data_IF_191844670190
#
_entry.id   IF_191844670190
#
_cell.length_a   1.000
_cell.length_b   1.000
_cell.length_c   1.000
_cell.angle_alpha   90.00
_cell.angle_beta   90.00
_cell.angle_gamma   90.00
#
_symmetry.space_group_name_H-M   'P 1'
#
loop_
_entity.id
_entity.type
_entity.pdbx_description
1 polymer ?
#
# COMPACT_ATOMS: atom_id res chain seq x y z
N UNK A 1 32.08 14.79 10.37
CA UNK A 1 32.46 13.11 10.58
C UNK A 1 30.88 12.62 10.94
N UNK A 2 30.53 13.36 12.45
CA UNK A 2 29.13 12.45 12.62
C UNK A 2 28.08 13.08 11.46
N UNK A 3 27.91 14.10 10.80
CA UNK A 3 27.25 14.29 9.45
C UNK A 3 27.30 13.76 8.50
N UNK A 4 28.61 13.17 8.07
CA UNK A 4 28.91 12.43 6.92
C UNK A 4 28.46 10.73 7.07
N UNK A 5 28.95 10.54 8.21
CA UNK A 5 28.37 9.23 8.76
C UNK A 5 26.60 9.24 8.48
N UNK A 6 26.22 9.97 9.44
CA UNK A 6 24.56 10.25 8.83
C UNK A 6 23.77 10.09 7.57
N UNK A 7 24.75 10.93 6.53
CA UNK A 7 24.27 10.83 5.51
C UNK A 7 24.52 10.00 4.75
N UNK A 8 25.78 9.28 5.17
CA UNK A 8 25.77 8.07 4.29
C UNK A 8 25.49 6.70 5.08
N UNK A 9 24.13 6.51 5.75
CA UNK A 9 23.60 5.70 6.53
C UNK A 9 22.19 5.99 5.77
N UNK A 10 21.88 7.47 5.51
CA UNK A 10 20.68 7.59 4.88
C UNK A 10 20.68 6.78 3.28
N UNK A 11 21.60 7.41 2.60
CA UNK A 11 22.12 6.20 1.29
C UNK A 11 22.20 5.16 1.64
N UNK A 12 22.33 4.36 2.16
CA UNK A 12 22.45 2.96 2.25
C UNK A 12 21.07 2.58 2.43
N UNK A 13 20.39 3.57 3.49
CA UNK A 13 19.09 2.96 3.87
C UNK A 13 18.47 3.17 2.68
N UNK A 14 17.52 3.91 1.85
CA UNK A 14 17.55 4.40 0.72
C UNK A 14 17.94 3.41 -0.36
N UNK A 15 19.23 3.08 -0.58
CA UNK A 15 19.66 1.70 -1.59
C UNK A 15 19.24 0.35 -1.16
N UNK A 16 18.83 0.39 -0.05
CA UNK A 16 18.62 -0.91 0.60
C UNK A 16 16.92 -1.38 -0.11
N UNK A 17 15.78 0.37 0.51
CA UNK A 17 14.65 -0.24 0.07
C UNK A 17 14.39 -0.31 -1.32
N UNK A 18 15.26 0.44 -1.71
CA UNK A 18 15.20 0.49 -3.73
C UNK A 18 15.67 -0.96 -4.08
N UNK A 19 16.50 -1.81 -3.62
CA UNK A 19 17.23 -2.94 -3.86
C UNK A 19 15.42 -4.14 -3.83
N UNK A 20 15.63 -4.11 -2.21
CA UNK A 20 14.19 -4.44 -1.81
C UNK A 20 12.60 -3.94 -1.98
N UNK A 21 12.25 -3.41 -3.06
CA UNK A 21 11.15 -3.01 -3.66
C UNK A 21 11.32 -2.90 -5.58
N UNK A 22 10.39 -3.72 -5.66
CA UNK A 22 9.84 -4.06 -7.26
C UNK A 22 8.76 -3.49 -7.62
N UNK A 23 8.87 -2.84 -9.14
CA UNK A 23 7.77 -2.52 -9.87
C UNK A 23 7.88 -3.06 -11.27
N UNK A 24 6.73 -3.83 -11.38
CA UNK A 24 6.26 -4.32 -13.07
C UNK A 24 5.28 -3.62 -13.37
N UNK A 25 4.86 -3.75 -14.46
CA UNK A 25 3.56 -3.77 -15.55
C UNK A 25 2.68 -5.12 -15.53
N UNK A 26 1.56 -5.32 -14.90
CA UNK A 26 1.35 -6.27 -14.94
C UNK A 26 0.25 -5.97 -16.29
N UNK A 27 -0.04 -5.03 -17.11
CA UNK A 27 -0.68 -4.54 -17.96
C UNK A 27 -0.17 -3.64 -18.76
N UNK A 28 -0.82 -2.74 -19.45
CA UNK A 28 -0.20 -1.41 -20.20
C UNK A 28 -0.54 -0.55 -19.71
N UNK A 29 -1.38 -0.62 -18.48
CA UNK A 29 -2.24 0.30 -17.49
C UNK A 29 -1.59 0.24 -16.58
N UNK A 30 -1.41 -0.85 -15.86
CA UNK A 30 -0.99 -0.94 -14.20
C UNK A 30 -0.16 -1.66 -13.78
N UNK A 31 0.95 -0.86 -12.78
CA UNK A 31 1.81 -1.36 -12.43
C UNK A 31 1.57 -2.27 -11.11
N UNK A 32 2.43 -3.46 -10.60
CA UNK A 32 2.46 -3.99 -9.62
C UNK A 32 3.40 -3.21 -8.45
N UNK A 33 3.52 -2.99 -7.35
CA UNK A 33 4.77 -2.45 -6.39
C UNK A 33 4.59 -4.20 -5.28
N UNK A 34 5.79 -4.45 -5.10
CA UNK A 34 6.28 -5.61 -4.48
C UNK A 34 6.94 -4.54 -3.26
N UNK A 35 6.32 -4.03 -2.20
CA UNK A 35 7.00 -3.76 -1.29
C UNK A 35 8.13 -4.48 -0.42
N UNK A 36 9.09 -3.76 0.54
CA UNK A 36 9.53 -4.40 1.26
C UNK A 36 9.01 -4.81 2.37
N UNK A 37 7.34 -4.82 2.77
CA UNK A 37 7.18 -4.69 4.07
C UNK A 37 6.12 -5.71 3.56
N UNK A 38 5.86 -6.43 5.36
CA UNK A 38 5.40 -7.63 5.49
C UNK A 38 4.26 -7.80 6.44
N UNK A 39 3.04 -8.03 5.79
CA UNK A 39 1.73 -7.97 6.82
C UNK A 39 2.02 -9.20 8.41
N UNK A 40 0.94 -9.02 8.66
CA UNK A 40 0.70 -9.99 10.12
C UNK A 40 0.55 -11.26 9.75
N UNK A 41 0.83 -11.81 8.71
CA UNK A 41 0.63 -13.24 7.94
C UNK A 41 2.05 -13.94 7.47
N UNK A 42 3.42 -12.73 7.56
CA UNK A 42 4.44 -12.99 6.79
C UNK A 42 4.63 -12.67 5.67
N UNK A 43 3.33 -11.92 4.96
CA UNK A 43 3.67 -12.25 3.65
C UNK A 43 3.73 -10.62 2.44
N UNK A 44 4.61 -10.57 1.88
CA UNK A 44 4.88 -9.19 1.46
C UNK A 44 3.37 -8.66 0.93
N UNK A 45 3.74 -7.25 1.35
CA UNK A 45 2.75 -6.25 0.76
C UNK A 45 2.78 -5.51 -0.31
N UNK A 46 1.55 -5.78 -1.25
CA UNK A 46 1.43 -5.24 -2.54
C UNK A 46 0.76 -4.25 -2.53
N UNK A 47 1.38 -3.20 -3.49
CA UNK A 47 0.04 -2.44 -3.95
C UNK A 47 0.08 -1.88 -5.48
N UNK A 48 -1.06 -1.50 -6.00
CA UNK A 48 -1.53 -2.11 -7.54
C UNK A 48 -1.37 -0.18 -7.97
N UNK A 49 -0.68 0.28 -8.94
CA UNK A 49 -0.98 1.88 -9.69
C UNK A 49 -1.34 1.53 -10.98
N UNK A 50 -2.62 2.18 -10.77
CA UNK A 50 -3.59 2.58 -12.34
C UNK A 50 -3.48 3.66 -12.67
N UNK A 51 -2.68 3.44 -14.34
CA UNK A 51 -2.53 5.02 -14.60
C UNK A 51 -3.82 5.30 -15.20
N UNK A 52 -4.29 6.57 -15.06
CA UNK A 52 -5.60 6.96 -15.93
C UNK A 52 -5.08 8.24 -16.77
N UNK A 53 -5.98 8.94 -17.45
CA UNK A 53 -5.29 10.26 -18.07
C UNK A 53 -4.62 11.26 -17.26
N UNK A 54 -5.11 11.73 -16.13
CA UNK A 54 -5.04 12.77 -15.53
C UNK A 54 -4.52 12.13 -14.14
N UNK A 55 -4.39 11.65 -13.74
CA UNK A 55 -3.94 10.93 -12.11
C UNK A 55 -3.56 9.10 -12.34
N UNK A 56 -3.41 9.34 -11.33
CA UNK A 56 -3.40 7.08 -10.83
C UNK A 56 -4.03 7.18 -9.57
N UNK A 57 -4.79 5.97 -9.75
CA UNK A 57 -5.23 5.29 -8.92
C UNK A 57 -3.90 4.56 -7.97
N UNK A 58 -4.12 4.55 -6.83
CA UNK A 58 -2.92 3.78 -5.85
C UNK A 58 -4.26 2.69 -4.63
N UNK A 59 -3.61 1.44 -5.04
CA UNK A 59 -4.71 0.36 -4.24
C UNK A 59 -4.17 -0.68 -3.91
N UNK A 60 -5.01 -1.10 -2.84
CA UNK A 60 -4.33 -2.39 -2.13
C UNK A 60 -4.90 -3.48 -3.23
N UNK A 61 -5.74 -3.43 -4.16
CA UNK A 61 -7.05 -4.52 -5.00
C UNK A 61 -7.63 -5.31 -3.98
N UNK A 62 -8.00 -4.56 -3.12
CA UNK A 62 -8.84 -5.66 -2.04
C UNK A 62 -8.46 -6.70 -0.96
N UNK A 63 -7.00 -6.96 -0.90
CA UNK A 63 -6.29 -7.80 -0.79
C UNK A 63 -6.30 -7.90 0.36
N UNK A 64 -6.49 -7.26 1.37
CA UNK A 64 -5.64 -7.54 2.96
C UNK A 64 -7.30 -7.19 3.30
N UNK A 65 -8.12 -7.19 3.17
CA UNK A 65 -9.72 -7.62 3.88
C UNK A 65 -10.20 -8.90 2.93
N UNK A 66 -10.07 -8.87 1.94
CA UNK A 66 -9.84 -10.59 1.80
C UNK A 66 -9.07 -11.34 2.55
N UNK A 67 -7.79 -11.33 3.01
CA UNK A 67 -6.93 -12.17 3.63
C UNK A 67 -7.86 -12.26 5.26
N UNK A 68 -8.23 -11.04 5.50
CA UNK A 68 -8.94 -11.00 6.76
C UNK A 68 -10.13 -11.58 7.06
N UNK A 69 -11.39 -11.56 6.05
CA UNK A 69 -12.47 -11.78 5.69
C UNK A 69 -12.75 -12.29 4.27
N UNK A 70 -12.68 -13.36 3.53
CA UNK A 70 -12.51 -14.27 2.34
C UNK A 70 -13.85 -14.16 2.24
N UNK A 71 -15.14 -14.15 3.08
CA UNK A 71 -16.40 -14.37 2.63
C UNK A 71 -17.61 -13.24 2.74
N UNK A 72 -16.74 -12.08 3.52
CA UNK A 72 -17.28 -10.68 3.40
C UNK A 72 -18.28 -11.11 4.69
N UNK A 73 -17.88 -11.73 5.87
CA UNK A 73 -19.31 -12.09 6.58
C UNK A 73 -18.94 -11.07 8.01
N UNK A 74 -17.96 -10.46 8.22
CA UNK A 74 -17.60 -9.71 9.22
C UNK A 74 -17.68 -8.36 9.07
N UNK A 75 -19.02 -7.82 9.03
CA UNK A 75 -19.25 -6.31 8.85
C UNK A 75 -18.37 -5.74 10.14
N UNK A 76 -18.41 -6.01 11.57
CA UNK A 76 -17.72 -5.17 12.68
C UNK A 76 -15.82 -4.63 11.86
N UNK A 77 -15.70 -6.17 11.55
CA UNK A 77 -13.88 -5.85 11.10
C UNK A 77 -14.05 -4.87 9.89
N UNK A 78 -14.98 -5.01 8.83
CA UNK A 78 -14.87 -4.19 7.89
C UNK A 78 -15.19 -3.14 8.00
N UNK A 79 -16.26 -2.44 8.68
CA UNK A 79 -16.32 -1.01 9.03
C UNK A 79 -14.94 -0.26 9.67
N UNK A 80 -14.65 -1.21 11.01
CA UNK A 80 -13.19 -0.81 11.66
C UNK A 80 -12.27 -0.80 10.55
N UNK A 81 -11.92 -1.54 9.51
CA UNK A 81 -11.08 -1.21 8.50
C UNK A 81 -10.92 -0.04 7.39
N UNK A 82 -12.48 -0.35 7.41
CA UNK A 82 -13.11 1.28 6.29
C UNK A 82 -12.82 2.33 7.05
N UNK A 83 -12.64 2.70 8.63
CA UNK A 83 -12.64 3.91 9.59
C UNK A 83 -11.50 4.12 9.50
N UNK A 84 -10.46 3.25 9.43
CA UNK A 84 -9.07 3.53 9.56
C UNK A 84 -8.18 4.02 8.39
N UNK A 85 -9.32 3.64 7.15
CA UNK A 85 -8.18 3.85 5.60
C UNK A 85 -8.95 5.65 5.40
N UNK A 86 -10.45 5.81 5.94
CA UNK A 86 -10.82 6.97 5.92
C UNK A 86 -9.71 8.10 6.72
N UNK A 87 -9.61 7.17 8.06
CA UNK A 87 -8.96 8.47 8.80
C UNK A 87 -7.58 8.69 8.50
N UNK A 88 -6.96 7.58 7.34
CA UNK A 88 -5.32 7.85 7.40
C UNK A 88 -5.44 8.21 5.63
N UNK A 89 -6.74 9.27 5.29
CA UNK A 89 -6.61 9.60 4.05
C UNK A 89 -6.93 9.10 2.90
N UNK A 90 -7.25 7.59 2.98
CA UNK A 90 -7.49 7.34 1.30
C UNK A 90 -9.28 6.87 1.40
N UNK A 91 -10.00 6.14 0.52
CA UNK A 91 -10.93 6.00 0.11
C UNK A 91 -11.12 4.54 -0.09
N UNK A 92 -12.67 4.41 0.42
CA UNK A 92 -13.44 3.03 0.82
C UNK A 92 -14.11 2.66 -0.34
N UNK A 93 -13.96 1.39 -0.91
CA UNK A 93 -15.04 0.96 -2.05
C UNK A 93 -15.57 -0.39 -1.18
N UNK A 94 -16.48 0.10 -0.98
CA UNK A 94 -17.63 -1.01 -0.39
C UNK A 94 -18.68 -2.06 -1.09
N UNK A 95 -18.14 -2.02 -2.19
CA UNK A 95 -18.18 -3.33 -3.38
C UNK A 95 -17.38 -4.42 -3.62
N UNK A 96 -16.40 -3.54 -3.41
CA UNK A 96 -15.02 -4.09 -3.70
C UNK A 96 -14.25 -4.28 -2.22
N UNK A 97 -14.42 -3.79 -1.68
CA UNK A 97 -13.99 -3.98 -0.35
C UNK A 97 -12.10 -3.61 -0.32
N UNK A 98 -11.94 -2.43 -1.56
CA UNK A 98 -10.96 -1.64 -1.90
C UNK A 98 -10.28 -0.40 -1.14
N UNK A 99 -9.10 -0.41 -0.65
CA UNK A 99 -8.45 0.70 0.14
C UNK A 99 -7.76 1.21 -1.35
N UNK A 100 -8.11 2.62 -1.57
CA UNK A 100 -7.96 3.61 -2.21
C UNK A 100 -7.17 5.03 -2.49
N UNK A 101 -6.37 5.44 -3.09
CA UNK A 101 -6.96 6.81 -3.15
C UNK A 101 -6.20 7.23 -4.86
N UNK A 102 -6.68 8.48 -5.54
CA UNK A 102 -6.43 8.77 -6.72
C UNK A 102 -5.23 10.32 -6.43
N UNK A 103 -4.16 10.15 -6.82
CA UNK A 103 -3.08 11.32 -6.99
C UNK A 103 -2.53 11.55 -8.00
N UNK A 104 -1.81 12.70 -7.83
CA UNK A 104 -1.16 12.71 -9.34
C UNK A 104 0.12 11.84 -9.54
N UNK A 105 0.68 12.04 -10.91
CA UNK A 105 1.73 11.04 -10.75
C UNK A 105 2.90 11.23 -9.83
N UNK A 106 3.24 12.40 -9.50
CA UNK A 106 4.40 12.98 -8.63
C UNK A 106 4.12 12.43 -7.37
N UNK A 107 2.80 12.07 -6.85
CA UNK A 107 2.74 11.57 -5.66
C UNK A 107 2.66 10.08 -5.20
N UNK A 108 2.82 9.14 -6.12
CA UNK A 108 2.49 7.93 -6.31
C UNK A 108 3.52 7.36 -5.11
N UNK A 109 4.76 7.52 -5.14
CA UNK A 109 5.71 6.91 -4.55
C UNK A 109 4.94 6.87 -2.93
N UNK A 110 4.63 8.01 -2.70
CA UNK A 110 4.23 8.47 -1.06
C UNK A 110 3.20 7.77 -1.11
N UNK A 111 2.14 7.71 -1.71
CA UNK A 111 0.51 7.39 -1.59
C UNK A 111 0.86 5.55 -1.56
N UNK A 112 1.60 5.38 -2.66
CA UNK A 112 1.72 3.41 -2.14
C UNK A 112 2.81 3.03 -1.12
N UNK A 113 3.82 3.77 -0.80
CA UNK A 113 4.46 3.32 0.47
C UNK A 113 3.46 3.60 1.88
N UNK A 114 2.90 4.75 1.97
CA UNK A 114 1.73 4.59 3.07
C UNK A 114 0.75 3.62 2.87
N UNK A 115 -0.03 3.45 1.88
CA UNK A 115 -0.62 2.75 1.81
C UNK A 115 -0.38 1.12 1.96
N UNK A 116 0.70 0.50 1.64
CA UNK A 116 1.42 -0.79 2.15
C UNK A 116 1.42 -0.04 3.68
N UNK A 117 1.89 0.70 4.18
CA UNK A 117 1.96 0.56 5.79
C UNK A 117 0.65 0.61 6.16
N UNK A 118 -0.24 1.21 5.88
CA UNK A 118 -1.94 1.04 5.89
C UNK A 118 -2.20 -0.39 6.21
N UNK A 119 -1.76 -1.18 5.24
CA UNK A 119 -2.19 -2.60 5.07
C UNK A 119 -1.64 -3.60 5.89
N UNK A 120 -0.42 -3.68 6.22
CA UNK A 120 0.05 -3.93 7.37
C UNK A 120 -0.68 -3.23 9.09
N UNK A 121 -0.76 -1.53 9.39
CA UNK A 121 -1.56 -1.94 10.35
C UNK A 121 -3.03 -2.76 10.39
N UNK A 122 -3.62 -2.34 9.42
CA UNK A 122 -4.70 -3.63 9.35
C UNK A 122 -4.71 -4.87 9.12
N UNK A 123 -3.50 -5.11 8.84
CA UNK A 123 -3.78 -6.83 8.91
C UNK A 123 -3.59 -7.53 9.92
N UNK A 124 -3.50 -6.48 11.22
CA UNK A 124 -3.36 -6.74 12.66
C UNK A 124 -4.76 -6.84 13.67
N UNK A 125 -5.64 -6.89 12.81
CA UNK A 125 -7.14 -6.56 12.83
C UNK A 125 -7.95 -8.33 12.89
N UNK A 126 -7.08 -8.85 12.50
CA UNK A 126 -7.35 -10.20 12.57
C UNK A 126 -7.20 -11.75 13.25
#
# INVERSE_FOLDING_TARGET
MKQDETKALDREIGDYVAENTKVIWVDNHTMQIATMMIDSYGDTVYVWVEEAEDHCRVSDGGRILFKLDPNSEDEELNETAKEIAIGSGYQFDDDHFEIYVDVDRKNVAQAALKLAQLQVAISYLG
#
